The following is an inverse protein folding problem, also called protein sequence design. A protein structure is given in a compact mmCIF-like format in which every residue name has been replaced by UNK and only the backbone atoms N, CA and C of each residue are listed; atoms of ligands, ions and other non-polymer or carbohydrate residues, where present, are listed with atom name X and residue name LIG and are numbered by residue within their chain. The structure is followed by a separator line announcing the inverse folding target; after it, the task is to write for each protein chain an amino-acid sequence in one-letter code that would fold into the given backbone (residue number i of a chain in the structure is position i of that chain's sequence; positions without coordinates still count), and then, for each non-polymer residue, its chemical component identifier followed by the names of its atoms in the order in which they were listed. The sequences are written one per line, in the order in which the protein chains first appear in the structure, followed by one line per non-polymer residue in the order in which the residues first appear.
data_IF_225261540114
#
_entry.id   IF_225261540114
#
_cell.length_a   1.000
_cell.length_b   1.000
_cell.length_c   1.000
_cell.angle_alpha   90.00
_cell.angle_beta   90.00
_cell.angle_gamma   90.00
#
_symmetry.space_group_name_H-M   'P 1'
#
loop_
_entity.id
_entity.type
_entity.pdbx_description
1 polymer ?
#
# COMPACT_ATOMS: atom_id res chain seq x y z
N UNK A 1 -10.30 16.29 15.58
CA UNK A 1 -11.55 17.52 15.28
C UNK A 1 -12.33 16.26 14.33
N UNK A 2 -12.90 16.02 15.10
CA UNK A 2 -14.15 14.84 14.84
C UNK A 2 -15.36 15.97 14.13
N UNK A 3 -15.36 16.75 14.74
CA UNK A 3 -16.54 17.76 14.52
C UNK A 3 -16.51 19.09 13.62
N UNK A 4 -15.14 18.59 12.62
CA UNK A 4 -15.49 20.02 12.04
C UNK A 4 -16.34 20.21 10.66
N UNK A 5 -17.04 20.88 11.25
CA UNK A 5 -18.38 21.20 10.22
C UNK A 5 -17.73 22.60 9.00
N UNK A 6 -18.05 22.25 7.53
CA UNK A 6 -17.98 23.04 6.85
C UNK A 6 -18.46 23.97 6.49
N UNK A 7 -17.87 25.78 6.74
CA UNK A 7 -19.10 26.69 6.29
C UNK A 7 -19.70 26.78 5.16
N UNK A 8 -21.04 27.54 5.03
CA UNK A 8 -21.88 27.32 3.71
C UNK A 8 -20.45 28.19 2.94
N UNK A 9 -20.36 29.05 3.34
CA UNK A 9 -19.41 29.94 2.00
C UNK A 9 -18.47 29.06 1.76
N UNK A 10 -17.26 28.40 2.49
CA UNK A 10 -16.80 27.46 2.13
C UNK A 10 -17.22 26.54 1.33
N UNK A 11 -18.44 25.79 1.48
CA UNK A 11 -19.23 24.42 0.20
C UNK A 11 -19.56 25.70 -0.94
N UNK A 12 -20.30 26.58 -0.70
CA UNK A 12 -20.26 27.01 -2.20
C UNK A 12 -19.43 27.34 -2.64
N UNK A 13 -18.35 27.84 -2.48
CA UNK A 13 -16.86 27.87 -3.34
C UNK A 13 -16.45 26.17 -3.73
N UNK A 14 -16.99 25.28 -2.63
CA UNK A 14 -16.03 23.96 -3.81
C UNK A 14 -17.21 23.26 -4.02
N UNK A 15 -18.40 23.92 -3.91
CA UNK A 15 -19.70 23.62 -5.40
C UNK A 15 -19.19 23.96 -6.75
N UNK A 16 -19.25 25.70 -6.37
CA UNK A 16 -18.46 25.84 -7.78
C UNK A 16 -17.29 25.84 -8.40
N UNK A 17 -16.33 25.52 -7.01
CA UNK A 17 -15.09 24.49 -8.34
C UNK A 17 -15.26 23.42 -9.18
N UNK A 18 -16.09 22.27 -8.53
CA UNK A 18 -16.45 21.09 -9.11
C UNK A 18 -17.31 21.68 -10.05
N UNK A 19 -17.93 22.64 -10.75
CA UNK A 19 -18.49 22.87 -12.06
C UNK A 19 -17.40 23.64 -12.82
N UNK A 20 -16.37 24.23 -12.06
CA UNK A 20 -15.66 24.30 -12.98
C UNK A 20 -14.57 23.64 -13.58
N UNK A 21 -13.54 23.59 -14.58
CA UNK A 21 -12.73 22.45 -15.01
C UNK A 21 -11.45 23.04 -14.31
N UNK A 22 -11.32 24.29 -13.47
CA UNK A 22 -10.24 24.64 -12.36
C UNK A 22 -9.27 23.40 -12.33
N UNK A 23 -10.08 22.54 -11.67
CA UNK A 23 -8.84 21.31 -10.75
C UNK A 23 -8.14 20.89 -11.72
N UNK A 24 -8.86 20.39 -12.95
CA UNK A 24 -7.50 20.12 -14.41
C UNK A 24 -6.53 21.15 -14.93
N UNK A 25 -6.64 22.51 -14.77
CA UNK A 25 -5.30 23.30 -14.95
C UNK A 25 -4.35 23.06 -13.78
N UNK A 26 -4.54 22.15 -13.01
CA UNK A 26 -3.52 22.26 -11.79
C UNK A 26 -2.28 21.28 -12.16
N UNK A 27 -1.05 21.55 -11.57
CA UNK A 27 -0.03 20.27 -12.36
C UNK A 27 -0.19 19.16 -11.66
N UNK A 28 -0.06 18.37 -12.03
CA UNK A 28 0.17 16.78 -11.71
C UNK A 28 0.97 16.85 -10.46
N UNK A 29 2.51 17.68 -10.29
CA UNK A 29 3.16 17.40 -8.91
C UNK A 29 2.23 18.48 -8.14
N UNK A 30 1.77 19.57 -8.36
CA UNK A 30 0.35 19.91 -7.13
C UNK A 30 -0.69 19.14 -6.70
N UNK A 31 -1.32 18.53 -7.50
CA UNK A 31 -1.63 17.78 -7.38
C UNK A 31 -1.36 16.96 -5.84
N UNK A 32 -0.54 16.40 -6.07
CA UNK A 32 0.14 15.16 -5.34
C UNK A 32 0.44 15.84 -3.52
N UNK A 33 1.44 16.94 -4.29
CA UNK A 33 1.95 17.50 -3.17
C UNK A 33 0.23 17.64 -1.49
N UNK A 34 -0.29 18.02 -2.35
CA UNK A 34 -1.69 18.41 -1.33
C UNK A 34 -2.09 16.92 -0.84
N UNK A 35 -2.17 16.05 -1.88
CA UNK A 35 -2.63 14.65 -1.51
C UNK A 35 -1.08 14.16 -0.10
N UNK A 36 -0.24 14.47 -0.30
CA UNK A 36 0.71 13.77 0.80
C UNK A 36 0.41 14.53 1.74
N UNK A 37 0.19 16.34 1.64
CA UNK A 37 -0.09 16.42 3.33
C UNK A 37 -1.12 16.51 3.73
N UNK A 38 -2.01 15.62 2.79
CA UNK A 38 -3.90 15.12 3.53
C UNK A 38 -3.07 13.77 4.70
N UNK A 39 -2.50 12.79 3.61
CA UNK A 39 -2.11 11.78 4.22
C UNK A 39 -1.12 11.56 5.74
N UNK A 40 -0.60 12.80 6.08
CA UNK A 40 0.16 13.00 6.70
C UNK A 40 -0.21 13.58 8.43
N UNK A 41 -1.76 14.14 7.65
CA UNK A 41 -2.77 14.59 8.70
C UNK A 41 -3.22 12.99 9.74
N UNK A 42 -3.74 13.51 10.69
CA UNK A 42 -4.45 12.45 11.78
C UNK A 42 -5.73 11.96 11.10
N UNK A 43 -6.44 13.02 10.33
CA UNK A 43 -7.57 12.64 9.84
C UNK A 43 -7.52 12.47 8.26
N UNK A 44 -6.94 11.81 7.40
CA UNK A 44 -6.55 12.00 5.88
C UNK A 44 -7.59 11.06 5.78
N UNK A 45 -8.60 10.87 6.28
CA UNK A 45 -9.61 9.84 5.19
C UNK A 45 -10.67 11.51 5.35
N UNK A 46 -11.20 12.20 6.14
CA UNK A 46 -11.55 13.63 5.71
C UNK A 46 -11.62 13.91 4.65
N UNK A 47 -10.32 14.48 4.07
CA UNK A 47 -9.85 14.95 3.16
C UNK A 47 -10.45 14.31 1.78
N UNK A 48 -9.96 12.83 1.56
CA UNK A 48 -10.34 12.39 0.75
C UNK A 48 -12.39 12.17 0.78
N UNK A 49 -13.20 12.09 1.92
CA UNK A 49 -14.49 12.06 2.01
C UNK A 49 -14.48 12.99 1.48
N UNK A 50 -14.55 14.44 1.62
CA UNK A 50 -14.72 16.06 1.20
C UNK A 50 -14.29 15.54 -0.40
N UNK A 51 -13.61 15.58 -0.85
CA UNK A 51 -12.88 15.26 -2.42
C UNK A 51 -14.46 14.34 -2.81
N UNK A 52 -14.94 13.23 -2.65
CA UNK A 52 -15.98 12.55 -2.82
C UNK A 52 -17.37 13.51 -3.00
N UNK A 53 -17.39 14.29 -2.02
CA UNK A 53 -18.90 14.85 -1.50
C UNK A 53 -19.29 15.47 -2.11
N UNK A 54 -17.63 16.30 -2.78
CA UNK A 54 -18.33 17.73 -3.32
C UNK A 54 -17.78 17.60 -5.14
N UNK A 55 -17.40 15.97 -5.12
CA UNK A 55 -17.22 15.91 -6.61
C UNK A 55 -16.12 16.13 -7.19
N UNK A 56 -14.93 16.62 -6.19
CA UNK A 56 -13.37 17.36 -6.61
C UNK A 56 -13.02 16.26 -7.26
N UNK A 57 -13.02 14.71 -7.44
CA UNK A 57 -12.24 14.00 -7.58
C UNK A 57 -11.30 14.02 -9.44
N UNK A 58 -12.20 14.63 -10.10
CA UNK A 58 -11.66 14.23 -11.24
C UNK A 58 -10.98 15.77 -12.03
N UNK A 59 -9.91 15.99 -12.27
CA UNK A 59 -9.38 14.72 -13.43
C UNK A 59 -8.67 13.82 -12.58
N UNK A 60 -8.22 13.81 -11.57
CA UNK A 60 -7.05 13.20 -10.78
C UNK A 60 -7.65 11.95 -10.02
N UNK A 61 -8.42 11.48 -9.87
CA UNK A 61 -9.04 10.60 -8.76
C UNK A 61 -9.98 10.06 -9.14
N UNK A 62 -10.05 9.55 -10.01
CA UNK A 62 -11.37 9.40 -10.42
C UNK A 62 -11.95 8.25 -10.55
N UNK A 63 -11.12 7.40 -9.88
CA UNK A 63 -11.25 5.81 -9.30
C UNK A 63 -11.42 5.77 -7.91
N UNK A 64 -11.33 7.36 -7.08
CA UNK A 64 -11.53 6.91 -5.52
C UNK A 64 -13.15 6.93 -5.28
N UNK A 65 -13.59 5.40 -4.60
CA UNK A 65 -14.66 5.01 -4.69
C UNK A 65 -14.66 4.93 -2.78
N UNK A 66 -13.92 4.18 -2.12
CA UNK A 66 -13.48 4.31 -0.54
C UNK A 66 -12.76 5.15 -0.47
N UNK A 67 -12.55 6.62 0.33
CA UNK A 67 -11.84 7.38 1.04
C UNK A 67 -11.38 7.02 2.41
N UNK A 68 -12.01 5.83 2.87
CA UNK A 68 -10.90 5.83 4.25
C UNK A 68 -10.02 4.87 4.05
N UNK A 69 -8.70 5.04 5.22
CA UNK A 69 -7.64 4.89 5.51
C UNK A 69 -7.45 4.82 7.08
N UNK A 70 -6.72 4.59 7.60
CA UNK A 70 -6.28 4.37 9.03
C UNK A 70 -5.68 5.67 9.26
N UNK A 71 -5.95 5.82 10.63
CA UNK A 71 -5.77 7.09 11.37
C UNK A 71 -4.47 7.50 11.59
N UNK A 72 -3.63 6.27 12.49
CA UNK A 72 -2.31 6.49 13.17
C UNK A 72 -1.35 5.68 12.22
N UNK A 73 -1.52 5.67 10.80
CA UNK A 73 -0.51 5.03 10.33
C UNK A 73 0.48 6.04 9.12
N UNK A 74 1.62 5.98 9.01
CA UNK A 74 2.77 6.71 8.24
C UNK A 74 1.61 7.11 6.77
N UNK A 75 1.98 8.16 6.14
CA UNK A 75 1.67 8.81 4.75
C UNK A 75 1.05 7.41 3.66
N UNK A 76 2.54 6.65 4.12
CA UNK A 76 3.00 5.92 2.83
C UNK A 76 1.97 4.57 2.65
N UNK A 77 1.65 4.31 4.55
CA UNK A 77 1.15 3.04 4.62
C UNK A 77 -0.57 3.33 4.56
N UNK A 78 -1.11 4.81 4.90
CA UNK A 78 -2.50 5.24 4.43
C UNK A 78 -2.77 5.39 2.83
N UNK A 79 -1.48 6.00 2.20
CA UNK A 79 -1.70 5.86 0.50
C UNK A 79 -1.80 4.25 -0.01
N UNK A 80 -1.16 3.34 0.36
CA UNK A 80 -1.74 1.90 0.26
C UNK A 80 -2.69 1.14 0.53
N UNK A 81 -3.19 1.45 1.76
CA UNK A 81 -4.79 0.64 2.22
C UNK A 81 -5.79 1.85 1.36
N UNK A 82 -5.60 2.85 0.94
CA UNK A 82 -6.58 3.70 -0.06
C UNK A 82 -6.08 2.92 -1.32
N UNK A 83 -5.26 2.52 -2.04
CA UNK A 83 -5.18 1.86 -3.24
C UNK A 83 -5.43 0.41 -3.15
N UNK A 84 -5.15 -0.23 -1.86
CA UNK A 84 -5.82 -1.94 -2.04
C UNK A 84 -7.51 -1.20 -1.88
N UNK A 85 -7.97 -0.32 -1.44
CA UNK A 85 -9.61 -0.08 -1.66
C UNK A 85 -10.29 0.24 -2.63
N UNK A 86 -9.35 0.91 -3.39
CA UNK A 86 -9.92 1.28 -4.81
C UNK A 86 -9.41 0.45 -5.85
N UNK A 87 -9.10 -0.39 -5.46
CA UNK A 87 -8.23 -1.71 -6.81
C UNK A 87 -6.71 -1.33 -7.27
N UNK A 88 -6.33 -0.70 -6.26
CA UNK A 88 -4.84 -0.07 -6.96
C UNK A 88 -4.98 0.81 -8.45
N UNK A 89 -6.00 1.43 -8.29
CA UNK A 89 -5.98 2.08 -9.80
C UNK A 89 -5.83 4.25 -9.35
N UNK A 90 -5.68 4.48 -7.97
CA UNK A 90 -5.78 6.02 -7.60
C UNK A 90 -4.23 6.46 -8.06
N UNK A 91 -3.45 6.15 -8.26
CA UNK A 91 -2.10 6.87 -8.67
C UNK A 91 -1.45 6.67 -10.28
N UNK A 92 -2.89 6.30 -11.12
CA UNK A 92 -2.73 5.80 -12.21
C UNK A 92 -2.17 7.63 -12.90
N UNK A 93 -3.04 8.48 -12.40
CA UNK A 93 -2.99 10.22 -13.33
C UNK A 93 -1.80 11.00 -12.36
N UNK A 94 -1.61 10.80 -11.36
CA UNK A 94 -0.53 11.65 -10.48
C UNK A 94 0.59 11.51 -10.48
N UNK A 95 1.77 11.72 -10.60
CA UNK A 95 3.12 11.43 -9.77
C UNK A 95 3.16 10.69 -8.54
N UNK A 96 3.18 9.60 -8.03
CA UNK A 96 3.29 8.72 -7.00
C UNK A 96 4.88 8.74 -6.60
N UNK A 97 5.09 8.96 -5.55
CA UNK A 97 7.18 8.61 -5.58
C UNK A 97 7.33 7.68 -5.32
N UNK A 98 8.64 7.04 -4.86
CA UNK A 98 8.54 5.60 -5.53
C UNK A 98 8.66 5.06 -3.88
N UNK A 99 8.66 5.77 -2.84
CA UNK A 99 8.43 5.32 -1.53
C UNK A 99 6.91 4.66 -1.28
N UNK A 100 6.08 5.97 -1.79
CA UNK A 100 4.42 5.14 -2.06
C UNK A 100 4.56 3.98 -2.47
N UNK A 101 4.70 4.18 -3.99
CA UNK A 101 4.85 3.00 -4.60
C UNK A 101 5.42 1.42 -3.60
N UNK A 102 6.80 1.91 -3.27
CA UNK A 102 6.75 0.26 -2.47
C UNK A 102 6.23 0.18 -1.43
N UNK A 103 5.10 1.10 -0.95
CA UNK A 103 4.53 0.18 0.20
C UNK A 103 3.40 -0.39 -0.76
N UNK A 104 2.53 0.06 -1.73
CA UNK A 104 1.71 -0.13 -2.67
C UNK A 104 2.00 -1.48 -3.45
N UNK A 105 2.77 -1.86 -3.84
CA UNK A 105 3.41 -2.95 -4.05
C UNK A 105 3.62 -4.52 -3.16
N UNK A 106 4.44 -3.93 -1.96
CA UNK A 106 4.31 -4.61 -1.33
C UNK A 106 2.67 -5.26 -0.19
N UNK A 107 2.08 -4.16 -0.06
CA UNK A 107 0.52 -4.24 0.52
C UNK A 107 -0.54 -5.45 -0.88
N UNK A 108 -0.09 -4.98 -1.99
CA UNK A 108 -0.43 -6.08 -3.29
C UNK A 108 -0.34 -7.17 -3.23
N UNK A 109 1.26 -7.53 -3.05
CA UNK A 109 1.89 -8.79 -2.75
C UNK A 109 1.41 -9.35 -0.90
N UNK A 110 1.18 -8.29 -0.93
CA UNK A 110 0.65 -9.51 0.96
C UNK A 110 -0.43 -9.96 0.77
N UNK A 111 -1.66 -8.92 -0.16
CA UNK A 111 -2.78 -9.53 -0.54
C UNK A 111 -2.98 -10.98 -1.13
N UNK A 112 -2.07 -10.46 -2.11
CA UNK A 112 -2.13 -12.09 -3.10
C UNK A 112 -1.24 -13.00 -2.02
N UNK A 113 -0.86 -13.15 -1.57
CA UNK A 113 0.26 -14.18 -0.37
C UNK A 113 -0.99 -14.96 -0.07
N UNK A 114 -1.64 -15.85 -0.25
CA UNK A 114 -2.66 -16.31 0.44
C UNK A 114 -2.12 -17.91 0.94
N UNK A 115 -2.64 -18.68 1.83
CA UNK A 115 -2.20 -19.78 2.42
C UNK A 115 -2.27 -20.74 1.89
N UNK A 116 -3.16 -20.79 0.93
CA UNK A 116 -3.88 -21.88 -0.17
C UNK A 116 -3.03 -22.13 -1.72
N UNK A 117 -1.99 -20.78 -1.78
CA UNK A 117 -2.17 -20.94 -3.13
C UNK A 117 -0.68 -21.84 -3.18
N UNK A 118 -0.40 -22.99 -4.33
CA UNK A 118 0.29 -23.06 -5.19
C UNK A 118 1.82 -22.87 -4.72
N UNK A 119 2.65 -23.78 -4.44
CA UNK A 119 4.22 -23.85 -4.07
C UNK A 119 4.60 -23.16 -4.71
N UNK A 120 4.91 -22.66 -6.08
CA UNK A 120 5.36 -22.12 -7.11
C UNK A 120 5.17 -20.40 -6.73
N UNK A 121 3.64 -20.18 -6.34
CA UNK A 121 3.19 -18.91 -6.66
C UNK A 121 3.49 -18.33 -5.06
N UNK A 122 3.54 -19.00 -3.76
CA UNK A 122 3.86 -19.06 -3.04
C UNK A 122 5.45 -18.41 -2.79
N UNK A 123 5.99 -19.09 -3.68
CA UNK A 123 7.55 -18.74 -3.76
C UNK A 123 7.98 -17.50 -4.82
N UNK A 124 6.81 -17.05 -5.67
CA UNK A 124 6.92 -15.91 -6.16
C UNK A 124 6.83 -14.57 -5.41
N UNK A 125 5.78 -14.98 -4.47
CA UNK A 125 5.23 -14.26 -3.04
C UNK A 125 6.22 -13.93 -2.45
N UNK A 126 7.00 -14.23 -1.84
CA UNK A 126 8.04 -14.56 -1.15
C UNK A 126 9.03 -13.59 -1.96
N UNK A 127 9.25 -14.16 -2.93
CA UNK A 127 10.94 -12.87 -3.75
C UNK A 127 10.38 -11.69 -4.25
N UNK A 128 9.00 -11.55 -4.38
CA UNK A 128 8.32 -9.97 -4.40
C UNK A 128 8.39 -9.85 -3.53
N UNK A 129 7.84 -10.12 -2.18
CA UNK A 129 7.98 -9.13 -0.96
C UNK A 129 9.08 -9.00 -0.60
N UNK A 130 10.75 -9.76 -0.47
CA UNK A 130 11.86 -9.73 -0.11
C UNK A 130 12.02 -9.75 1.00
N UNK A 131 11.47 -10.31 2.60
CA UNK A 131 11.54 -10.17 3.47
C UNK A 131 12.57 -8.97 3.91
N UNK A 132 14.08 -9.63 4.16
CA UNK A 132 14.48 -9.38 4.81
C UNK A 132 15.29 -7.66 4.64
N UNK A 133 14.79 -7.47 2.83
CA UNK A 133 14.97 -6.01 2.81
C UNK A 133 14.17 -5.02 2.81
N UNK A 134 12.54 -5.53 3.13
CA UNK A 134 11.48 -4.72 3.27
C UNK A 134 10.91 -5.05 4.78
N UNK A 135 11.18 -5.87 6.02
CA UNK A 135 11.48 -5.76 7.23
C UNK A 135 10.49 -5.10 7.63
N UNK A 136 10.64 -3.71 7.75
CA UNK A 136 10.62 -2.11 8.34
C UNK A 136 9.02 -2.04 8.20
N UNK A 137 8.90 -2.11 6.68
CA UNK A 137 7.47 -1.63 5.56
C UNK A 137 6.73 -2.32 6.15
N UNK A 138 6.61 -3.98 5.96
CA UNK A 138 5.65 -4.89 6.06
C UNK A 138 5.46 -5.17 7.55
N UNK A 139 6.42 -4.60 8.49
CA UNK A 139 5.29 -4.42 9.77
C UNK A 139 4.25 -3.99 10.23
N UNK A 140 4.41 -2.52 9.37
CA UNK A 140 3.09 -1.69 9.34
C UNK A 140 2.16 -1.85 8.62
N UNK A 141 2.71 -2.61 7.42
CA UNK A 141 1.25 -3.15 6.64
C UNK A 141 0.57 -4.23 7.42
N UNK A 142 1.13 -5.12 7.82
CA UNK A 142 0.53 -6.67 8.75
C UNK A 142 -0.42 -5.88 9.85
N UNK A 143 -0.57 -4.61 9.75
CA UNK A 143 -1.51 -4.27 11.22
C UNK A 143 -2.89 -4.00 10.58
N UNK A 144 -2.47 -3.93 8.92
CA UNK A 144 -3.84 -3.26 8.24
C UNK A 144 -5.39 -4.23 8.44
N UNK A 145 -6.03 -4.36 8.75
CA UNK A 145 -7.35 -4.50 8.39
C UNK A 145 -7.76 -5.40 7.34
N UNK A 146 -7.30 -5.09 6.35
CA UNK A 146 -7.65 -5.71 4.65
C UNK A 146 -6.93 -6.94 4.70
N UNK A 147 -5.64 -7.25 5.56
CA UNK A 147 -4.92 -8.47 5.99
C UNK A 147 -5.47 -9.15 6.80
N UNK A 148 -6.31 -8.95 7.59
CA UNK A 148 -6.66 -9.83 8.83
C UNK A 148 -6.92 -11.70 8.83
N UNK A 149 -7.31 -11.46 7.39
CA UNK A 149 -7.83 -13.04 7.08
C UNK A 149 -6.85 -13.72 7.06
N UNK A 150 -5.74 -13.30 6.82
CA UNK A 150 -4.25 -13.74 6.31
C UNK A 150 -3.04 -13.77 6.94
N UNK A 151 -3.23 -12.55 8.03
CA UNK A 151 -2.33 -12.29 8.97
C UNK A 151 -1.18 -13.49 9.66
N UNK A 152 -2.00 -14.58 10.19
CA UNK A 152 -1.62 -15.00 11.15
C UNK A 152 -0.58 -16.03 10.49
N UNK A 153 -1.02 -15.85 9.01
CA UNK A 153 -0.06 -17.14 8.10
C UNK A 153 0.91 -16.49 7.54
N UNK A 154 1.13 -14.98 6.87
CA UNK A 154 2.22 -14.08 6.72
C UNK A 154 2.58 -14.07 7.59
N UNK A 155 2.36 -13.72 8.99
CA UNK A 155 3.52 -13.61 10.27
C UNK A 155 4.31 -14.36 10.22
N UNK A 156 3.99 -15.73 10.50
CA UNK A 156 4.23 -17.47 10.59
C UNK A 156 5.38 -17.69 9.15
N UNK A 157 5.26 -17.19 8.34
CA UNK A 157 6.16 -17.09 7.14
C UNK A 157 7.36 -16.48 7.01
N UNK A 158 6.77 -14.80 7.11
CA UNK A 158 7.68 -14.11 7.65
C UNK A 158 8.57 -14.17 8.70
N UNK A 159 8.20 -14.88 9.27
CA UNK A 159 9.27 -15.05 10.54
C UNK A 159 10.12 -16.11 10.13
N UNK A 160 9.54 -17.25 9.82
CA UNK A 160 10.20 -18.34 8.82
C UNK A 160 11.37 -18.54 7.80
N UNK A 161 10.96 -17.40 7.04
CA UNK A 161 11.42 -16.65 5.66
C UNK A 161 13.32 -15.37 6.47
N UNK A 162 12.93 -14.82 7.77
CA UNK A 162 13.75 -14.12 8.28
C UNK A 162 14.58 -15.39 9.09
N UNK A 163 14.42 -16.62 9.11
CA UNK A 163 15.26 -17.67 10.20
C UNK A 163 16.89 -18.24 9.40
N UNK A 164 16.23 -17.78 7.88
CA UNK A 164 17.21 -18.73 6.96
C UNK A 164 17.94 -17.65 6.60
N UNK A 165 19.10 -18.53 6.60
CA UNK A 165 20.68 -17.75 6.33
C UNK A 165 20.95 -17.04 5.05
N UNK A 166 20.46 -16.19 4.55
CA UNK A 166 20.87 -15.79 3.25
C UNK A 166 22.08 -15.49 3.38
N UNK A 167 22.98 -14.68 4.21
CA UNK A 167 24.29 -14.80 3.82
C UNK A 167 25.20 -15.54 3.62
N UNK A 168 24.73 -16.84 3.91
CA UNK A 168 25.50 -17.75 2.81
C UNK A 168 25.12 -17.61 1.29
N UNK A 169 24.57 -16.86 0.41
CA UNK A 169 24.16 -16.76 -0.85
C UNK A 169 25.48 -15.96 -1.29
N UNK A 170 26.40 -15.38 -0.30
CA UNK A 170 27.26 -14.62 -0.86
C UNK A 170 28.79 -15.16 -0.84
N UNK A 171 28.69 -16.55 -0.82
CA UNK A 171 29.29 -16.94 -0.41
C UNK A 171 29.73 -18.15 -1.63
N UNK A 172 28.33 -17.85 -2.34
CA UNK A 172 28.22 -19.11 -3.47
C UNK A 172 28.40 -18.51 -4.89
N UNK A 173 28.94 -19.30 -5.90
CA UNK A 173 29.20 -18.61 -7.37
C UNK A 173 27.86 -18.29 -7.46
N UNK A 174 27.48 -17.31 -8.80
CA UNK A 174 26.55 -16.77 -9.28
C UNK A 174 25.26 -18.05 -9.92
N UNK A 175 25.66 -19.17 -10.57
CA UNK A 175 24.97 -19.91 -11.17
C UNK A 175 24.37 -20.94 -10.17
N UNK A 176 24.76 -20.73 -8.71
CA UNK A 176 24.64 -21.48 -7.94
C UNK A 176 23.39 -21.09 -6.88
N UNK A 177 23.56 -19.61 -6.54
CA UNK A 177 23.19 -18.27 -5.81
C UNK A 177 21.15 -18.80 -6.14
N UNK A 178 20.32 -18.99 -7.32
CA UNK A 178 19.15 -19.24 -7.54
C UNK A 178 19.02 -20.33 -7.04
N UNK A 179 19.49 -21.43 -7.07
CA UNK A 179 19.48 -22.72 -6.56
C UNK A 179 19.18 -22.60 -5.13
N UNK A 180 20.34 -22.06 -3.91
CA UNK A 180 20.98 -22.37 -2.94
C UNK A 180 19.42 -21.10 -2.15
N UNK A 181 18.90 -20.03 -2.50
CA UNK A 181 18.15 -19.04 -2.36
C UNK A 181 16.58 -19.75 -2.39
N UNK A 182 16.80 -20.71 -3.88
CA UNK A 182 15.16 -21.24 -3.82
C UNK A 182 14.63 -22.69 -2.60
N UNK A 183 16.10 -23.15 -2.38
CA UNK A 183 15.95 -24.19 -1.35
C UNK A 183 15.84 -23.56 0.01
N UNK A 184 16.40 -22.62 0.25
CA UNK A 184 16.42 -21.90 1.27
C UNK A 184 14.22 -21.66 1.91
N UNK A 185 13.72 -20.91 0.62
CA UNK A 185 12.57 -20.60 0.39
C UNK A 185 11.61 -21.70 1.06
N UNK A 186 12.09 -22.68 0.22
CA UNK A 186 11.40 -24.04 0.32
C UNK A 186 10.94 -24.44 1.62
N UNK A 187 12.56 -24.17 2.19
CA UNK A 187 12.37 -24.83 3.56
C UNK A 187 11.69 -23.94 4.70
N UNK A 188 11.71 -22.87 4.67
CA UNK A 188 10.77 -21.59 5.15
C UNK A 188 9.08 -22.16 4.94
N UNK A 189 9.16 -22.32 3.61
CA UNK A 189 7.84 -22.80 3.33
C UNK A 189 6.95 -23.58 4.19
N UNK A 190 8.08 -24.96 4.13
CA UNK A 190 7.76 -26.00 4.85
C UNK A 190 7.38 -26.14 6.16
N UNK A 191 8.52 -25.34 6.72
CA UNK A 191 8.00 -24.85 8.43
C UNK A 191 6.86 -23.94 8.66
N UNK A 192 6.15 -23.64 7.61
CA UNK A 192 5.01 -22.39 7.83
C UNK A 192 4.12 -23.01 7.82
N UNK A 193 4.01 -24.35 7.20
CA UNK A 193 3.06 -25.56 7.40
C UNK A 193 3.11 -26.48 8.08
N UNK A 194 3.92 -26.69 8.98
CA UNK A 194 4.33 -27.72 10.05
C UNK A 194 3.92 -27.20 11.66
#
# INVERSE_FOLDING_TARGET
MKDFVIGKTTEEMLTTISKSNELGKLSKDRIWIEIERSLQSKYASEFFKLLLNFNLITPWLERLTNPDCSDDNSAEIKWAELEAKNNFELGKNIPVPNNFKLYVGLLKSLIECEKNLPENDLIACIEKLNFHRNEKEMIGLLNLKILSSNKDFIAKLASNVLAEDFTSLKEVSKNEVKNVKLHLIKKAIKNTYA
#
